data_IF_816034497148
#
_entry.id   IF_816034497148
#
_cell.length_a   1.000
_cell.length_b   1.000
_cell.length_c   1.000
_cell.angle_alpha   90.00
_cell.angle_beta   90.00
_cell.angle_gamma   90.00
#
_symmetry.space_group_name_H-M   'P 1'
#
loop_
_entity.id
_entity.type
_entity.pdbx_description
1 polymer ?
#
# COMPACT_ATOMS: atom_id res chain seq x y z
N UNK A 1 13.06 9.75 10.12
CA UNK A 1 13.85 10.82 10.09
C UNK A 1 14.72 11.77 11.35
N UNK A 2 15.68 12.00 11.36
CA UNK A 2 15.98 12.74 12.99
C UNK A 2 17.25 13.61 12.62
N UNK A 3 17.64 14.27 13.53
CA UNK A 3 18.71 15.06 13.65
C UNK A 3 19.82 14.30 14.44
N UNK A 4 20.85 14.66 13.47
CA UNK A 4 22.40 13.73 14.19
C UNK A 4 22.63 13.49 15.43
N UNK A 5 22.43 14.70 16.54
CA UNK A 5 22.65 14.79 17.48
C UNK A 5 21.74 13.82 18.28
N UNK A 6 20.79 13.05 17.95
CA UNK A 6 19.83 12.28 18.17
C UNK A 6 20.16 10.76 17.79
N UNK A 7 21.20 10.24 17.01
CA UNK A 7 21.24 9.18 16.73
C UNK A 7 21.08 8.07 17.52
N UNK A 8 21.56 7.68 18.37
CA UNK A 8 21.28 6.74 19.62
C UNK A 8 20.31 6.56 19.99
N UNK A 9 19.59 7.26 20.28
CA UNK A 9 17.98 7.53 21.05
C UNK A 9 17.14 7.03 19.69
N UNK A 10 17.31 7.34 18.28
CA UNK A 10 16.37 6.93 17.33
C UNK A 10 16.74 5.93 17.36
N UNK A 11 18.22 5.26 16.95
CA UNK A 11 18.29 3.99 16.76
C UNK A 11 18.00 2.74 17.95
N UNK A 12 17.95 3.66 19.29
CA UNK A 12 16.77 2.19 20.18
C UNK A 12 15.70 2.61 19.94
N UNK A 13 14.96 3.47 19.87
CA UNK A 13 13.36 3.36 19.55
C UNK A 13 13.12 2.41 18.30
N UNK A 14 14.03 2.75 17.24
CA UNK A 14 13.97 1.41 15.91
C UNK A 14 13.96 -0.17 16.41
N UNK A 15 14.65 0.38 17.33
CA UNK A 15 15.05 -1.28 18.02
C UNK A 15 14.20 -2.31 18.85
N UNK A 16 13.52 -1.01 19.72
CA UNK A 16 12.64 -1.39 20.78
C UNK A 16 11.06 -1.18 19.57
N UNK A 17 10.69 -0.49 18.35
CA UNK A 17 9.66 -0.29 17.81
C UNK A 17 9.68 -1.86 17.14
N UNK A 18 10.82 -2.05 16.11
CA UNK A 18 11.36 -3.53 16.37
C UNK A 18 10.70 -4.89 17.27
N UNK A 19 11.49 -4.92 17.95
CA UNK A 19 11.89 -5.79 18.80
C UNK A 19 10.36 -6.61 19.88
N UNK A 20 10.16 -5.05 20.51
CA UNK A 20 9.91 -5.00 21.89
C UNK A 20 7.94 -4.80 21.47
N UNK A 21 7.45 -5.13 20.28
CA UNK A 21 6.03 -5.25 20.40
C UNK A 21 4.85 -6.04 20.68
N UNK A 22 3.47 -5.25 21.64
CA UNK A 22 3.32 -5.51 22.79
C UNK A 22 1.84 -6.36 21.78
N UNK A 23 0.96 -7.57 21.95
CA UNK A 23 -0.42 -8.05 21.09
C UNK A 23 -0.88 -8.02 21.89
N UNK A 24 -0.87 -8.48 23.41
CA UNK A 24 -1.70 -8.56 24.69
C UNK A 24 -2.47 -7.41 25.29
N UNK A 25 -2.48 -6.41 24.48
CA UNK A 25 -3.15 -5.05 24.72
C UNK A 25 -4.80 -5.14 23.60
N UNK A 26 -5.11 -5.96 23.87
CA UNK A 26 -7.23 -6.54 23.39
C UNK A 26 -7.38 -5.24 22.79
N UNK A 27 -7.70 -4.27 23.62
CA UNK A 27 -8.10 -2.90 23.57
C UNK A 27 -7.76 -1.99 22.51
N UNK A 28 -6.65 -1.99 22.58
CA UNK A 28 -5.85 -0.90 22.08
C UNK A 28 -5.91 -1.69 20.42
N UNK A 29 -5.63 -3.06 20.13
CA UNK A 29 -5.71 -3.68 18.82
C UNK A 29 -7.07 -3.36 18.36
N UNK A 30 -8.17 -3.39 19.20
CA UNK A 30 -9.32 -2.72 19.06
C UNK A 30 -9.89 -1.33 18.13
N UNK A 31 -8.77 -0.51 19.05
CA UNK A 31 -8.76 0.71 18.89
C UNK A 31 -7.97 0.95 17.36
N UNK A 32 -7.04 0.31 17.37
CA UNK A 32 -6.08 0.78 15.97
C UNK A 32 -7.21 -0.17 14.79
N UNK A 33 -8.17 -0.66 14.91
CA UNK A 33 -8.33 -1.14 13.72
C UNK A 33 -9.87 -0.24 13.87
N UNK A 34 -10.50 0.54 14.79
CA UNK A 34 -11.85 1.26 14.57
C UNK A 34 -10.88 2.86 13.96
N UNK A 35 -9.70 3.02 14.32
CA UNK A 35 -9.30 4.14 13.50
C UNK A 35 -8.78 4.16 12.22
N UNK A 36 -7.82 2.55 11.68
CA UNK A 36 -7.38 2.32 10.40
C UNK A 36 -9.05 2.03 9.55
N UNK A 37 -10.14 1.99 9.95
CA UNK A 37 -11.38 1.79 9.25
C UNK A 37 -11.73 3.27 9.08
N UNK A 38 -11.89 3.87 10.10
CA UNK A 38 -12.55 5.22 10.30
C UNK A 38 -11.50 6.59 9.02
N UNK A 39 -9.82 6.21 9.07
CA UNK A 39 -9.06 7.01 8.35
C UNK A 39 -9.42 6.01 6.77
N UNK A 40 -9.66 5.10 6.85
CA UNK A 40 -9.76 4.33 5.12
C UNK A 40 -11.29 4.83 4.77
N UNK A 41 -12.32 4.93 5.33
CA UNK A 41 -13.75 5.23 5.35
C UNK A 41 -13.79 6.75 4.71
N UNK A 42 -13.22 7.83 5.21
CA UNK A 42 -13.18 9.28 5.26
C UNK A 42 -11.62 9.50 3.67
N UNK A 43 -10.89 8.81 3.51
CA UNK A 43 -10.36 8.84 2.32
C UNK A 43 -11.35 8.12 1.06
N UNK A 44 -12.27 7.79 1.00
CA UNK A 44 -13.12 7.32 -0.24
C UNK A 44 -13.62 8.72 -1.24
N UNK A 45 -14.04 9.55 -0.30
CA UNK A 45 -14.20 11.08 -0.81
C UNK A 45 -13.38 11.77 -1.52
N UNK A 46 -12.34 11.86 -0.89
CA UNK A 46 -11.01 12.49 -1.48
C UNK A 46 -10.10 11.85 -2.10
N UNK A 47 -10.42 10.42 -2.66
CA UNK A 47 -9.49 9.56 -3.35
C UNK A 47 -10.30 8.79 -4.10
N UNK A 48 -11.53 8.83 -4.17
CA UNK A 48 -12.68 8.22 -4.77
C UNK A 48 -12.52 7.90 -6.66
N UNK A 49 -11.63 8.48 -7.33
CA UNK A 49 -10.71 8.33 -8.58
C UNK A 49 -9.79 7.11 -8.42
N UNK A 50 -8.94 7.32 -7.65
CA UNK A 50 -7.85 6.46 -7.25
C UNK A 50 -8.14 5.26 -6.93
N UNK A 51 -9.10 4.83 -5.91
CA UNK A 51 -9.88 3.73 -5.68
C UNK A 51 -10.79 3.10 -7.23
N UNK A 52 -11.31 3.72 -7.86
CA UNK A 52 -12.06 3.22 -8.94
C UNK A 52 -11.00 2.77 -10.04
N UNK A 53 -9.82 3.62 -10.17
CA UNK A 53 -8.50 3.17 -10.83
C UNK A 53 -8.48 2.08 -10.07
N UNK A 54 -7.72 1.55 -8.90
CA UNK A 54 -7.49 0.48 -8.44
C UNK A 54 -8.55 -0.84 -8.73
N UNK A 55 -9.88 -0.63 -8.41
CA UNK A 55 -10.19 -1.56 -8.82
C UNK A 55 -10.74 -2.11 -10.14
N UNK A 56 -10.13 -1.24 -11.29
CA UNK A 56 -10.33 -1.39 -12.48
C UNK A 56 -9.39 -2.05 -13.06
N UNK A 57 -8.27 -1.46 -12.55
CA UNK A 57 -7.09 -2.65 -12.44
C UNK A 57 -6.67 -4.27 -11.73
N UNK A 58 -7.77 -4.13 -10.76
CA UNK A 58 -7.72 -5.59 -9.95
C UNK A 58 -7.33 -6.58 -10.78
N UNK A 59 -8.12 -6.85 -12.33
CA UNK A 59 -8.16 -8.01 -12.98
C UNK A 59 -6.93 -8.22 -13.99
N UNK A 60 -5.83 -7.16 -13.78
CA UNK A 60 -4.56 -7.15 -14.91
C UNK A 60 -3.38 -8.08 -14.14
N UNK A 61 -3.44 -7.63 -13.95
CA UNK A 61 -2.06 -9.25 -12.63
C UNK A 61 -2.66 -8.99 -11.26
N UNK A 62 -1.56 -10.01 -10.76
CA UNK A 62 -1.20 -10.31 -9.23
C UNK A 62 -1.19 -8.94 -8.44
N UNK A 63 -0.18 -8.42 -8.54
CA UNK A 63 0.32 -7.23 -8.21
C UNK A 63 -1.06 -6.13 -7.89
N UNK A 64 -1.84 -6.28 -8.98
CA UNK A 64 -2.72 -4.69 -9.07
C UNK A 64 -4.10 -5.71 -8.29
N UNK A 65 -4.22 -6.73 -8.48
CA UNK A 65 -5.16 -7.38 -7.02
C UNK A 65 -4.76 -7.57 -5.97
N UNK A 66 -3.33 -7.57 -5.35
CA UNK A 66 -3.15 -7.41 -3.94
C UNK A 66 -3.04 -5.94 -3.64
N UNK A 67 -2.88 -5.12 -4.65
CA UNK A 67 -2.87 -3.39 -4.35
C UNK A 67 -4.53 -3.15 -3.71
N UNK A 68 -5.46 -4.23 -4.65
CA UNK A 68 -6.82 -3.31 -4.44
C UNK A 68 -7.37 -3.96 -3.32
N UNK A 69 -6.86 -5.12 -2.97
CA UNK A 69 -7.01 -5.99 -1.98
C UNK A 69 -6.56 -5.44 -0.63
N UNK A 70 -5.33 -4.76 -0.51
CA UNK A 70 -4.85 -4.03 0.87
C UNK A 70 -5.40 -2.34 1.20
N UNK A 71 -5.10 -1.98 -0.14
CA UNK A 71 -5.28 -0.43 -0.34
C UNK A 71 -6.28 0.47 -1.18
N UNK A 72 -7.23 -0.26 -1.74
CA UNK A 72 -8.45 -0.39 -2.76
C UNK A 72 -9.87 -0.50 -1.77
N UNK A 73 -10.85 -0.48 -2.59
CA UNK A 73 -12.51 -0.80 -2.03
C UNK A 73 -12.35 -1.80 -1.70
N UNK A 74 -11.64 -2.98 -2.11
CA UNK A 74 -11.72 -4.19 -1.36
C UNK A 74 -11.30 -4.39 0.10
N UNK A 75 -10.03 -3.33 -0.01
CA UNK A 75 -9.32 -3.48 1.71
C UNK A 75 -10.58 -2.71 2.69
N UNK A 76 -11.07 -1.57 2.35
CA UNK A 76 -11.81 -0.44 3.12
C UNK A 76 -12.61 -1.40 3.19
N UNK A 77 -13.75 -2.35 2.79
CA UNK A 77 -14.53 -3.26 2.88
C UNK A 77 -14.22 -4.49 4.05
N UNK A 78 -12.61 -4.69 3.70
CA UNK A 78 -12.06 -5.96 4.52
C UNK A 78 -12.23 -5.37 6.19
N UNK A 79 -11.27 -4.19 5.95
CA UNK A 79 -11.05 -3.83 7.47
C UNK A 79 -12.42 -3.05 8.51
N UNK A 80 -13.76 -2.53 7.27
CA UNK A 80 -15.14 -2.31 8.20
C UNK A 80 -15.78 -3.49 8.72
N UNK A 81 -15.56 -4.88 7.69
CA UNK A 81 -16.13 -6.17 8.58
C UNK A 81 -14.92 -6.53 9.54
N UNK A 82 -13.94 -6.86 9.56
CA UNK A 82 -12.88 -6.66 10.59
C UNK A 82 -13.42 -6.33 11.65
N UNK A 83 -13.42 -5.03 11.82
CA UNK A 83 -13.73 -3.87 12.74
C UNK A 83 -15.00 -4.61 13.35
N UNK A 84 -15.98 -4.66 12.62
CA UNK A 84 -17.56 -5.45 13.08
C UNK A 84 -17.65 -7.01 13.69
N UNK A 85 -16.32 -7.55 13.40
CA UNK A 85 -16.61 -8.89 13.99
C UNK A 85 -15.76 -8.66 15.24
N UNK A 86 -14.92 -7.77 15.74
CA UNK A 86 -14.11 -7.51 16.89
C UNK A 86 -15.13 -7.22 18.15
N UNK A 87 -16.87 -7.08 18.51
CA UNK A 87 -17.07 -7.03 18.93
C UNK A 87 -16.92 -8.75 20.16
N UNK A 88 -16.28 -9.69 19.39
CA UNK A 88 -16.55 -10.77 19.52
C UNK A 88 -15.20 -10.93 20.25
N UNK A 89 -14.90 -11.07 21.46
CA UNK A 89 -13.96 -11.14 22.06
C UNK A 89 -12.71 -12.53 21.78
N UNK A 90 -13.42 -13.23 21.44
CA UNK A 90 -12.64 -14.84 20.38
C UNK A 90 -11.80 -13.95 19.24
N UNK A 91 -12.43 -13.32 18.83
CA UNK A 91 -12.11 -12.99 17.72
C UNK A 91 -10.62 -11.55 17.53
N UNK A 92 -10.43 -11.60 18.45
CA UNK A 92 -9.41 -10.22 18.75
C UNK A 92 -8.32 -10.84 19.20
N UNK A 93 -8.50 -12.16 20.33
CA UNK A 93 -7.58 -12.95 20.79
C UNK A 93 -6.89 -13.81 19.64
N UNK A 94 -7.45 -14.15 18.57
CA UNK A 94 -7.43 -15.15 17.13
C UNK A 94 -6.56 -14.13 16.80
N UNK A 95 -7.07 -12.38 16.08
CA UNK A 95 -6.03 -11.54 15.41
C UNK A 95 -4.73 -10.95 15.84
N UNK A 96 -5.10 -11.00 17.43
CA UNK A 96 -3.64 -10.67 18.23
C UNK A 96 -2.78 -11.52 18.13
N UNK A 97 -2.97 -13.24 17.89
CA UNK A 97 -2.15 -14.07 17.83
C UNK A 97 -1.62 -14.04 16.28
N UNK A 98 -2.35 -13.77 15.42
CA UNK A 98 -2.28 -13.99 13.69
C UNK A 98 -1.05 -12.70 13.79
N UNK A 99 -1.42 -11.57 14.44
CA UNK A 99 -0.32 -10.31 14.08
C UNK A 99 1.34 -10.99 15.45
N UNK A 100 0.78 -11.48 15.65
CA UNK A 100 1.99 -11.87 16.77
C UNK A 100 3.19 -12.56 15.91
N UNK A 101 2.28 -13.86 15.52
CA UNK A 101 2.91 -14.46 14.31
C UNK A 101 3.38 -14.30 13.13
N UNK A 102 3.01 -13.45 12.11
CA UNK A 102 3.39 -12.45 11.37
C UNK A 102 4.54 -11.86 11.88
N UNK A 103 4.39 -10.73 12.76
CA UNK A 103 5.10 -10.19 13.41
C UNK A 103 6.96 -11.63 13.78
N UNK A 104 6.46 -12.34 14.39
CA UNK A 104 7.79 -13.34 14.52
C UNK A 104 8.33 -13.73 12.98
N UNK A 105 7.92 -13.79 12.03
CA UNK A 105 8.25 -13.78 10.46
C UNK A 105 9.00 -12.51 9.88
N UNK A 106 8.58 -11.64 10.42
CA UNK A 106 9.02 -10.16 10.19
C UNK A 106 10.23 -10.32 10.95
N UNK A 107 10.63 -10.63 11.99
CA UNK A 107 11.83 -10.89 12.88
C UNK A 107 12.91 -11.78 12.62
N UNK A 108 12.68 -12.60 11.65
CA UNK A 108 13.36 -14.24 11.29
C UNK A 108 13.80 -14.09 9.54
N UNK A 109 13.31 -12.39 9.18
CA UNK A 109 13.67 -11.78 8.02
C UNK A 109 15.31 -11.35 7.67
N UNK A 110 16.05 -11.85 6.75
CA UNK A 110 16.95 -11.05 6.29
C UNK A 110 16.50 -9.37 6.22
N UNK A 111 17.14 -8.67 7.08
CA UNK A 111 17.09 -6.88 6.72
C UNK A 111 17.98 -6.42 5.82
N UNK A 112 17.82 -5.59 5.24
CA UNK A 112 18.56 -4.40 4.40
C UNK A 112 18.59 -2.94 5.74
N UNK A 113 19.44 -2.44 5.48
CA UNK A 113 19.20 -1.20 5.81
C UNK A 113 20.00 0.03 5.05
N UNK A 114 18.84 1.24 5.01
CA UNK A 114 19.19 2.08 3.99
C UNK A 114 19.26 3.55 4.90
N UNK A 115 21.02 4.21 4.75
CA UNK A 115 21.08 5.31 5.52
C UNK A 115 22.12 6.00 4.32
N UNK A 116 20.91 7.59 4.90
CA UNK A 116 21.42 8.70 3.91
C UNK A 116 21.61 9.71 5.08
N UNK A 117 22.73 10.38 5.01
CA UNK A 117 23.28 11.32 5.90
C UNK A 117 24.24 12.39 5.14
N UNK A 118 25.29 13.08 6.01
CA UNK A 118 26.75 13.38 5.76
C UNK A 118 27.62 12.79 5.79
N UNK A 119 28.59 12.67 4.41
CA UNK A 119 29.13 11.82 4.26
C UNK A 119 30.37 11.70 5.44
N UNK A 120 30.72 12.52 6.34
CA UNK A 120 31.56 12.43 7.40
C UNK A 120 30.86 11.73 8.80
N UNK A 121 29.56 11.28 8.60
CA UNK A 121 28.69 10.53 9.69
C UNK A 121 28.22 9.50 8.95
N UNK A 122 28.44 9.16 7.65
CA UNK A 122 28.21 7.03 7.13
C UNK A 122 28.47 6.35 8.27
N UNK A 123 30.22 6.32 8.58
CA UNK A 123 30.65 5.18 8.84
C UNK A 123 30.32 4.98 10.57
N UNK A 124 30.04 6.30 11.06
CA UNK A 124 28.84 5.87 12.65
C UNK A 124 27.79 5.41 12.20
N UNK A 125 26.70 5.59 11.46
CA UNK A 125 25.69 5.11 11.25
C UNK A 125 25.76 3.63 11.28
N UNK A 126 26.69 3.51 10.41
CA UNK A 126 26.93 2.02 9.91
C UNK A 126 27.22 1.32 10.82
N UNK A 127 28.38 2.02 11.90
CA UNK A 127 28.91 1.07 13.08
C UNK A 127 27.33 0.97 13.99
N UNK A 128 26.91 1.86 14.75
CA UNK A 128 25.47 1.40 15.24
C UNK A 128 24.95 0.49 14.72
N UNK A 129 24.45 0.43 13.54
CA UNK A 129 23.59 -0.44 12.83
C UNK A 129 23.86 -1.80 13.22
N UNK A 130 25.32 -2.22 12.93
CA UNK A 130 25.98 -3.43 12.96
C UNK A 130 26.17 -3.68 14.41
N UNK A 131 26.29 -2.80 15.34
CA UNK A 131 26.49 -3.28 16.39
C UNK A 131 24.95 -3.39 17.51
N UNK A 132 24.03 -2.76 16.89
CA UNK A 132 22.98 -3.02 17.66
C UNK A 132 21.81 -4.34 16.67
N UNK A 133 21.93 -4.20 15.47
CA UNK A 133 21.15 -5.49 14.78
C UNK A 133 22.10 -6.46 14.23
N UNK A 134 21.95 -7.72 15.32
CA UNK A 134 22.86 -9.09 14.77
C UNK A 134 22.20 -9.56 13.28
N UNK A 135 23.04 -9.64 12.06
CA UNK A 135 22.78 -10.34 10.89
C UNK A 135 22.42 -11.35 11.15
N UNK A 136 20.47 -11.78 10.68
CA UNK A 136 20.12 -12.57 10.66
C UNK A 136 20.58 -13.99 9.66
N UNK A 137 20.99 -15.14 9.76
CA UNK A 137 21.77 -15.74 9.26
C UNK A 137 20.65 -17.00 8.91
N UNK A 138 19.55 -16.78 8.05
CA UNK A 138 18.42 -17.61 8.11
C UNK A 138 18.88 -18.16 6.81
N UNK A 139 17.93 -19.26 6.52
CA UNK A 139 18.05 -20.24 5.51
C UNK A 139 16.91 -19.37 3.94
N UNK A 140 16.91 -19.09 3.38
CA UNK A 140 16.74 -18.15 2.03
C UNK A 140 15.05 -18.49 2.10
N UNK A 141 14.54 -17.60 2.18
CA UNK A 141 13.19 -16.99 2.16
C UNK A 141 12.85 -17.42 0.71
N UNK A 142 11.57 -18.37 0.57
CA UNK A 142 10.97 -18.56 -0.73
C UNK A 142 10.71 -17.61 -1.13
N UNK A 143 10.54 -16.89 -2.47
CA UNK A 143 9.74 -16.00 -3.25
C UNK A 143 8.51 -15.81 -2.81
N UNK A 144 7.52 -15.19 -2.49
CA UNK A 144 5.95 -15.10 -2.38
C UNK A 144 5.65 -15.40 -3.73
N UNK A 145 4.76 -16.66 -4.36
CA UNK A 145 4.27 -17.09 -5.57
C UNK A 145 2.96 -16.11 -5.92
N UNK A 146 2.87 -14.93 -6.42
CA UNK A 146 1.43 -14.78 -6.65
C UNK A 146 1.09 -15.44 -7.62
N UNK A 147 -0.30 -16.25 -7.56
CA UNK A 147 -1.08 -17.45 -8.39
C UNK A 147 -1.39 -16.10 -9.78
N UNK A 148 -0.99 -16.14 -10.80
CA UNK A 148 -1.76 -15.96 -11.96
C UNK A 148 -2.96 -15.61 -12.36
N UNK A 149 -2.89 -14.32 -12.78
CA UNK A 149 -4.49 -13.31 -12.36
C UNK A 149 -4.93 -12.44 -13.72
N UNK A 150 -5.75 -13.07 -14.57
CA UNK A 150 -5.75 -12.65 -15.75
C UNK A 150 -7.85 -12.64 -16.13
N UNK A 151 -8.33 -11.41 -15.53
CA UNK A 151 -10.00 -11.47 -15.31
C UNK A 151 -10.19 -10.23 -15.68
N UNK A 152 -11.15 -10.09 -16.52
CA UNK A 152 -12.48 -9.04 -16.89
C UNK A 152 -13.28 -8.64 -15.28
N UNK A 153 -13.32 -6.93 -15.15
CA UNK A 153 -13.69 -6.85 -13.73
C UNK A 153 -14.53 -5.42 -14.48
N UNK A 154 -15.61 -5.59 -13.90
CA UNK A 154 -16.98 -5.32 -13.99
C UNK A 154 -17.70 -4.81 -12.63
N UNK A 155 -16.86 -4.07 -12.21
CA UNK A 155 -17.59 -3.01 -10.81
C UNK A 155 -18.73 -2.22 -10.35
N UNK A 156 -19.65 -2.04 -9.38
CA UNK A 156 -19.82 -1.12 -8.85
C UNK A 156 -20.42 -0.76 -7.32
N UNK A 157 -19.46 0.10 -6.74
CA UNK A 157 -19.33 0.25 -5.41
C UNK A 157 -20.26 1.67 -5.15
N UNK A 158 -21.27 1.55 -4.04
CA UNK A 158 -21.99 2.57 -3.67
C UNK A 158 -21.44 3.10 -2.57
N UNK A 159 -21.33 4.26 -2.22
CA UNK A 159 -20.61 5.22 -1.45
C UNK A 159 -21.26 6.14 -0.86
N UNK A 160 -21.36 7.03 0.18
CA UNK A 160 -22.03 8.33 0.11
C UNK A 160 -21.28 9.52 0.00
N UNK A 161 -21.15 9.87 -1.59
CA UNK A 161 -20.61 10.69 -2.38
C UNK A 161 -21.59 11.32 -3.26
N UNK A 162 -21.32 12.38 -3.35
CA UNK A 162 -22.14 13.45 -4.26
C UNK A 162 -21.37 13.54 -5.17
N UNK A 163 -20.77 13.25 -6.05
CA UNK A 163 -19.98 12.98 -7.33
C UNK A 163 -19.95 11.43 -7.66
N UNK A 164 -19.96 10.94 -8.69
CA UNK A 164 -19.43 9.89 -9.61
C UNK A 164 -17.84 9.42 -10.04
N UNK A 165 -17.37 8.53 -9.66
CA UNK A 165 -16.35 8.02 -10.00
C UNK A 165 -15.87 6.94 -11.02
N UNK A 166 -15.34 7.37 -12.06
CA UNK A 166 -15.43 5.73 -13.65
C UNK A 166 -14.26 5.93 -13.83
N UNK A 167 -13.63 4.54 -13.57
CA UNK A 167 -12.46 4.10 -14.60
C UNK A 167 -12.73 3.35 -15.15
N UNK A 168 -11.69 2.78 -16.10
CA UNK A 168 -11.94 2.08 -17.27
C UNK A 168 -10.09 1.48 -17.21
N UNK A 169 -9.39 0.49 -16.90
CA UNK A 169 -8.03 0.24 -17.42
C UNK A 169 -8.02 -1.26 -18.75
N UNK A 170 -6.94 -1.03 -18.81
CA UNK A 170 -6.33 -1.92 -20.14
C UNK A 170 -4.94 -2.32 -19.88
N UNK A 171 -4.92 -3.72 -20.32
CA UNK A 171 -3.69 -4.23 -19.82
C UNK A 171 -2.74 -3.50 -21.04
N UNK A 172 -0.81 -3.24 -20.52
CA UNK A 172 -0.08 -2.83 -21.71
C UNK A 172 1.16 -3.49 -20.91
N UNK A 173 2.07 -3.04 -21.58
CA UNK A 173 3.32 -3.09 -21.01
C UNK A 173 4.08 -3.36 -19.98
N UNK A 174 4.91 -4.21 -19.32
CA UNK A 174 6.03 -4.09 -17.81
C UNK A 174 6.39 -2.69 -18.09
N UNK A 175 7.73 -2.04 -16.73
CA UNK A 175 8.61 -1.06 -17.08
C UNK A 175 9.88 -1.37 -17.78
N UNK A 176 9.54 -2.97 -17.81
CA UNK A 176 11.54 -3.39 -18.72
C UNK A 176 11.15 -2.93 -19.96
N UNK A 177 9.78 -2.67 -21.04
CA UNK A 177 9.53 -2.68 -22.07
C UNK A 177 9.93 -1.32 -22.98
N UNK A 178 10.11 -1.03 -23.66
CA UNK A 178 10.77 -0.14 -24.80
C UNK A 178 9.18 0.96 -25.03
N UNK A 179 8.12 0.45 -24.81
CA UNK A 179 6.98 1.48 -24.44
C UNK A 179 6.66 1.89 -23.67
N UNK A 180 6.83 1.45 -22.82
CA UNK A 180 6.64 2.17 -21.24
C UNK A 180 6.69 3.39 -21.00
N UNK A 181 7.88 4.10 -21.20
CA UNK A 181 7.99 5.51 -21.28
C UNK A 181 7.30 6.01 -22.48
N UNK A 182 6.59 5.88 -23.83
CA UNK A 182 5.86 6.41 -24.42
C UNK A 182 4.61 6.29 -23.98
N UNK A 183 4.21 5.20 -23.58
CA UNK A 183 2.89 5.40 -22.98
C UNK A 183 2.67 6.65 -21.69
N UNK A 184 3.54 6.48 -20.60
CA UNK A 184 3.74 7.16 -19.86
C UNK A 184 3.32 8.81 -20.33
N UNK A 185 4.10 8.83 -21.34
CA UNK A 185 3.83 10.58 -22.11
C UNK A 185 2.57 10.47 -22.88
N UNK A 186 2.07 9.57 -23.47
CA UNK A 186 0.57 9.56 -24.28
C UNK A 186 -0.46 9.60 -23.03
N UNK A 187 -0.18 9.45 -21.88
CA UNK A 187 -1.12 9.61 -20.84
C UNK A 187 -1.07 11.02 -20.52
N UNK A 188 -0.01 11.75 -20.03
CA UNK A 188 0.11 13.27 -20.37
C UNK A 188 -0.65 13.95 -21.72
N UNK A 189 -0.73 13.07 -22.75
CA UNK A 189 -1.33 13.80 -23.77
C UNK A 189 -2.41 13.61 -23.99
N UNK A 190 -2.48 12.41 -23.82
CA UNK A 190 -4.75 12.35 -23.65
C UNK A 190 -5.11 13.52 -22.85
N UNK A 191 -4.58 13.36 -21.56
CA UNK A 191 -5.37 13.84 -20.57
C UNK A 191 -5.31 16.03 -20.66
N UNK A 192 -4.15 16.44 -21.28
CA UNK A 192 -4.14 17.95 -21.52
C UNK A 192 -5.20 18.10 -23.13
N UNK A 193 -4.84 16.81 -23.85
CA UNK A 193 -4.97 17.14 -25.06
C UNK A 193 -7.02 17.17 -25.08
N UNK A 194 -7.11 15.67 -25.67
CA UNK A 194 -8.74 15.25 -26.06
C UNK A 194 -9.13 14.98 -25.12
N UNK A 195 -8.83 14.42 -23.64
CA UNK A 195 -9.74 14.11 -22.16
C UNK A 195 -10.72 15.07 -21.62
N UNK A 196 -9.50 16.60 -21.75
CA UNK A 196 -9.72 17.43 -20.62
C UNK A 196 -11.05 18.33 -21.52
N UNK A 197 -10.97 18.33 -22.90
CA UNK A 197 -11.67 18.81 -23.92
C UNK A 197 -13.40 17.30 -23.61
N UNK A 198 -13.05 16.55 -24.06
CA UNK A 198 -14.68 16.21 -24.18
C UNK A 198 -14.99 15.34 -22.68
N UNK A 199 -14.04 15.09 -21.43
CA UNK A 199 -14.93 15.33 -20.36
C UNK A 199 -15.21 16.27 -19.52
N UNK A 200 -14.60 16.67 -19.83
CA UNK A 200 -14.94 18.59 -18.31
C UNK A 200 -15.66 19.28 -19.54
N UNK A 201 -15.48 19.74 -20.61
CA UNK A 201 -15.70 20.91 -21.22
C UNK A 201 -16.48 20.73 -21.81
N UNK A 202 -16.73 19.56 -22.29
CA UNK A 202 -18.20 19.17 -23.64
C UNK A 202 -18.84 17.80 -22.68
N UNK A 203 -18.36 17.26 -21.97
CA UNK A 203 -19.53 16.07 -20.61
C UNK A 203 -19.46 16.84 -19.59
N UNK A 204 -18.98 18.21 -19.14
CA UNK A 204 -19.50 18.97 -17.51
C UNK A 204 -18.91 18.08 -16.76
N UNK A 205 -18.01 16.91 -17.02
CA UNK A 205 -17.67 16.36 -15.54
C UNK A 205 -16.40 17.72 -15.02
N UNK A 206 -16.14 17.02 -13.61
CA UNK A 206 -15.23 17.83 -12.88
C UNK A 206 -13.72 18.00 -13.32
N UNK A 207 -13.41 16.65 -13.68
CA UNK A 207 -11.95 15.96 -14.76
C UNK A 207 -12.43 14.51 -14.74
N UNK A 208 -11.39 14.82 -15.86
CA UNK A 208 -10.68 13.37 -16.14
C UNK A 208 -9.22 13.23 -16.76
N UNK A 209 -8.74 11.89 -16.80
CA UNK A 209 -6.99 11.79 -17.39
C UNK A 209 -7.15 10.29 -17.40
N UNK A 210 -5.87 10.36 -17.84
CA UNK A 210 -5.38 8.82 -18.45
C UNK A 210 -3.80 8.63 -17.45
N UNK A 211 -3.44 7.62 -17.60
CA UNK A 211 -2.51 7.26 -16.84
C UNK A 211 -1.56 5.81 -17.24
N UNK A 212 -0.36 5.48 -17.34
CA UNK A 212 0.47 4.38 -17.99
C UNK A 212 1.03 4.03 -16.35
N UNK A 213 0.22 2.77 -15.53
CA UNK A 213 1.05 2.70 -14.71
C UNK A 213 2.04 1.12 -14.73
N UNK A 214 3.19 1.46 -14.75
CA UNK A 214 4.36 0.66 -14.89
C UNK A 214 4.49 -0.59 -14.55
N UNK A 215 4.29 -0.96 -12.81
CA UNK A 215 4.37 -1.38 -12.16
C UNK A 215 3.53 -2.78 -12.11
N UNK A 216 2.05 -2.33 -13.01
CA UNK A 216 0.90 -3.69 -12.84
C UNK A 216 0.91 -4.02 -14.28
N UNK A 217 1.44 -2.77 -15.16
CA UNK A 217 1.57 -2.79 -16.81
C UNK A 217 -0.04 -2.85 -17.32
N UNK A 218 -0.35 -1.54 -16.73
CA UNK A 218 -1.77 -0.83 -16.34
C UNK A 218 -2.10 0.57 -17.26
N UNK A 219 -2.67 0.80 -18.23
CA UNK A 219 -3.23 2.13 -18.63
C UNK A 219 -4.65 2.49 -18.24
#
# INVERSE_FOLDING_TARGET
KGLARHQSELTDLRQATLEQVRFDELNRIRELIAQTRASREASVTGSGHQLAMAAACSGISPGADLAHRWGGLAGIRYIKQLDSSLSDSTLVDRLAAELAAIHRQVLSAPRQFLVVGENDRLADYQAVIQQQFTPITGEGFNAFQQPELHRRVAELWKASTQVNFCAKAYPTVPLSHPDAAPLTVLGGFLRNGYLHRAIREQGGAYGGGASQENNIAAF
#
